data_IF_640164185737
#
_entry.id   IF_640164185737
#
_cell.length_a   1.000
_cell.length_b   1.000
_cell.length_c   1.000
_cell.angle_alpha   90.00
_cell.angle_beta   90.00
_cell.angle_gamma   90.00
#
_symmetry.space_group_name_H-M   'P 1'
#
loop_
_entity.id
_entity.type
_entity.pdbx_description
1 polymer ?
#
# COMPACT_ATOMS: atom_id res chain seq x y z
N UNK A 1 -20.97 -5.69 -2.21
CA UNK A 1 -21.10 -6.09 -0.55
C UNK A 1 -20.93 -4.67 -0.09
N UNK A 2 -22.40 -3.95 0.58
CA UNK A 2 -22.06 -2.17 1.28
C UNK A 2 -21.89 -2.33 2.24
N UNK A 3 -20.51 -2.58 2.76
CA UNK A 3 -19.93 -2.13 4.19
C UNK A 3 -19.88 -0.99 5.05
N UNK A 4 -20.34 -0.67 5.81
CA UNK A 4 -20.07 0.83 5.91
C UNK A 4 -19.21 0.94 7.53
N UNK A 5 -18.85 2.19 7.36
CA UNK A 5 -18.75 1.94 9.43
C UNK A 5 -19.40 2.47 9.72
N UNK A 6 -19.29 1.55 11.04
CA UNK A 6 -20.78 1.35 12.59
C UNK A 6 -19.90 1.38 13.70
N UNK A 7 -20.46 1.41 14.38
CA UNK A 7 -20.08 1.36 16.06
C UNK A 7 -19.32 0.21 16.60
N UNK A 8 -19.55 -1.32 15.73
CA UNK A 8 -18.46 -1.90 15.58
C UNK A 8 -16.95 -1.68 15.59
N UNK A 9 -16.67 -0.45 14.75
CA UNK A 9 -15.30 -0.34 14.49
C UNK A 9 -14.88 0.72 15.53
N UNK A 10 -13.57 1.17 16.15
CA UNK A 10 -12.86 2.49 16.22
C UNK A 10 -13.81 3.61 15.69
N UNK A 11 -13.92 4.88 16.53
CA UNK A 11 -14.03 5.98 15.86
C UNK A 11 -12.92 6.22 14.56
N UNK A 12 -13.56 6.88 13.36
CA UNK A 12 -12.38 6.86 11.96
C UNK A 12 -12.22 8.30 12.29
N UNK A 13 -12.41 9.21 13.14
CA UNK A 13 -11.61 10.68 13.53
C UNK A 13 -10.12 10.14 14.73
N UNK A 14 -10.50 9.30 15.27
CA UNK A 14 -9.33 9.03 16.18
C UNK A 14 -8.30 8.46 15.46
N UNK A 15 -8.87 7.50 14.76
CA UNK A 15 -7.52 6.61 14.40
C UNK A 15 -6.72 7.34 12.94
N UNK A 16 -7.73 8.72 12.13
CA UNK A 16 -6.94 9.34 11.19
C UNK A 16 -6.28 10.73 12.27
N UNK A 17 -6.19 10.71 12.85
CA UNK A 17 -6.06 11.94 14.32
C UNK A 17 -4.40 10.59 14.48
N UNK A 18 -4.42 10.01 14.78
CA UNK A 18 -3.36 8.59 15.17
C UNK A 18 -2.26 8.86 13.62
N UNK A 19 -2.76 8.28 12.78
CA UNK A 19 -2.29 8.41 11.66
C UNK A 19 -1.36 9.91 11.06
N UNK A 20 -2.01 11.22 11.32
CA UNK A 20 -1.56 12.06 11.10
C UNK A 20 -0.78 12.68 11.61
N UNK A 21 -0.82 12.31 13.84
CA UNK A 21 0.51 12.37 14.38
C UNK A 21 1.87 11.90 14.26
N UNK A 22 1.66 10.25 13.32
CA UNK A 22 2.67 9.69 12.92
C UNK A 22 3.54 9.90 11.80
N UNK A 23 2.69 10.58 11.00
CA UNK A 23 3.10 11.80 9.94
C UNK A 23 3.85 12.22 9.80
N UNK A 24 3.62 13.74 11.15
CA UNK A 24 4.00 15.06 11.49
C UNK A 24 5.10 14.43 12.39
N UNK A 25 4.86 13.21 13.35
CA UNK A 25 6.06 12.55 14.06
C UNK A 25 7.52 12.69 12.94
N UNK A 26 7.00 11.62 11.99
CA UNK A 26 8.55 11.47 11.00
C UNK A 26 8.70 13.21 10.40
N UNK A 27 7.86 13.91 9.88
CA UNK A 27 8.25 14.95 9.58
C UNK A 27 9.11 16.08 9.77
N UNK A 28 8.71 15.89 11.41
CA UNK A 28 9.56 16.83 12.32
C UNK A 28 10.99 16.48 12.47
N UNK A 29 10.59 15.09 13.06
CA UNK A 29 12.30 14.25 13.45
C UNK A 29 13.25 13.87 12.04
N UNK A 30 12.37 14.06 10.61
CA UNK A 30 13.36 14.15 9.68
C UNK A 30 14.23 15.38 9.21
N UNK A 31 13.54 16.53 9.67
CA UNK A 31 13.50 17.56 9.60
C UNK A 31 14.59 18.37 10.69
N UNK A 32 14.77 17.44 11.63
CA UNK A 32 15.52 17.77 12.32
C UNK A 32 16.46 17.26 12.54
N UNK A 33 16.60 15.90 12.04
CA UNK A 33 17.62 15.32 12.01
C UNK A 33 19.11 15.05 10.70
N UNK A 34 18.31 15.30 9.86
CA UNK A 34 18.47 15.52 8.21
C UNK A 34 19.36 16.85 8.24
N UNK A 35 20.19 17.32 7.79
CA UNK A 35 20.08 18.57 7.07
C UNK A 35 19.19 18.99 5.69
N UNK A 36 18.31 20.30 6.22
CA UNK A 36 17.39 20.71 5.39
C UNK A 36 17.84 20.43 3.61
N UNK A 37 19.13 20.99 3.34
CA UNK A 37 19.73 20.97 1.94
C UNK A 37 19.76 19.39 1.64
N UNK A 38 19.40 18.00 2.14
CA UNK A 38 19.64 17.40 1.74
C UNK A 38 18.09 16.57 1.56
N UNK A 39 17.22 17.05 2.09
CA UNK A 39 16.11 16.66 1.34
C UNK A 39 15.42 17.63 0.68
N UNK A 40 14.92 17.23 -0.60
CA UNK A 40 13.84 18.07 -2.07
C UNK A 40 12.68 17.85 -1.11
N UNK A 41 11.60 17.19 -1.17
CA UNK A 41 10.61 16.79 -0.76
C UNK A 41 10.48 15.56 0.56
N UNK A 42 9.12 15.81 1.11
CA UNK A 42 8.39 14.91 1.81
C UNK A 42 6.97 14.70 1.50
N UNK A 43 6.20 13.82 0.95
CA UNK A 43 5.12 13.08 0.65
C UNK A 43 4.53 12.01 1.38
N UNK A 44 3.24 12.71 1.66
CA UNK A 44 2.29 11.57 2.08
C UNK A 44 1.24 10.64 1.21
N UNK A 45 1.06 9.42 1.10
CA UNK A 45 0.65 8.40 0.12
C UNK A 45 -0.27 7.56 0.69
N UNK A 46 -0.48 6.58 -0.40
CA UNK A 46 -1.27 5.44 0.06
C UNK A 46 -2.70 5.77 0.45
N UNK A 47 -3.37 4.49 0.98
CA UNK A 47 -4.69 4.08 1.56
C UNK A 47 -4.79 5.21 3.11
N UNK A 48 -3.68 5.33 3.59
CA UNK A 48 -4.06 6.10 4.79
C UNK A 48 -4.10 7.84 4.80
N UNK A 49 -3.53 8.41 3.29
CA UNK A 49 -3.73 9.59 3.25
C UNK A 49 -5.94 9.98 2.37
N UNK A 50 -6.52 8.82 2.02
CA UNK A 50 -7.13 8.92 1.13
C UNK A 50 -8.29 8.76 2.26
N UNK A 51 -9.69 9.72 1.11
CA UNK A 51 -10.88 9.45 2.14
C UNK A 51 -11.20 7.81 2.73
N UNK A 52 -11.99 7.90 3.99
CA UNK A 52 -12.83 6.17 4.12
C UNK A 52 -13.95 6.61 4.11
N UNK A 53 -14.84 5.52 3.35
CA UNK A 53 -15.79 5.17 3.00
C UNK A 53 -16.43 4.49 3.76
N UNK A 54 -15.66 3.30 4.16
CA UNK A 54 -16.14 2.30 4.84
C UNK A 54 -14.47 1.76 5.91
N UNK A 55 -14.66 0.48 6.74
CA UNK A 55 -13.55 -0.29 6.95
C UNK A 55 -12.35 -1.21 5.99
N UNK A 56 -12.86 -1.03 5.30
CA UNK A 56 -11.68 -2.03 3.91
C UNK A 56 -10.62 -0.29 3.82
N UNK A 57 -10.99 0.69 3.50
CA UNK A 57 -10.10 1.91 3.10
C UNK A 57 -8.55 1.73 4.21
N UNK A 58 -8.95 1.68 5.16
CA UNK A 58 -7.95 1.38 6.91
C UNK A 58 -8.32 0.28 7.80
N UNK A 59 -7.48 -0.52 7.87
CA UNK A 59 -6.70 -1.44 8.61
C UNK A 59 -6.17 -1.20 9.70
N UNK A 60 -5.75 -0.75 11.05
CA UNK A 60 -4.99 -0.69 12.01
C UNK A 60 -4.17 -1.86 11.51
N UNK A 61 -2.43 -1.57 11.59
CA UNK A 61 -1.32 -2.06 11.31
C UNK A 61 -0.98 -2.53 10.46
N UNK A 62 -2.71 -2.78 9.16
CA UNK A 62 -2.15 -3.83 7.96
C UNK A 62 -2.28 -3.02 6.92
N UNK A 63 -3.06 -1.26 7.09
CA UNK A 63 -2.57 0.00 6.14
C UNK A 63 -1.81 0.29 6.75
N UNK A 64 -0.69 0.74 5.64
CA UNK A 64 1.08 1.26 6.00
C UNK A 64 0.44 2.86 5.90
N UNK A 65 1.40 3.70 5.96
CA UNK A 65 1.44 5.11 6.40
C UNK A 65 2.82 5.32 5.10
N UNK A 66 2.44 5.69 3.90
CA UNK A 66 3.34 5.73 2.81
C UNK A 66 4.06 6.78 2.85
N UNK A 67 5.20 6.70 3.17
CA UNK A 67 5.99 8.23 3.07
C UNK A 67 7.04 7.92 1.89
N UNK A 68 7.06 9.19 0.70
CA UNK A 68 8.30 9.07 -0.03
C UNK A 68 9.16 10.24 0.46
N UNK A 69 10.14 10.06 0.09
CA UNK A 69 11.30 11.12 0.60
C UNK A 69 12.33 11.38 -0.42
N UNK A 70 12.32 12.12 -0.89
CA UNK A 70 13.35 12.08 -2.10
C UNK A 70 14.12 13.60 -1.48
N UNK A 71 15.56 13.10 -1.96
CA UNK A 71 16.84 13.56 -1.13
C UNK A 71 17.52 14.32 -2.63
N UNK A 72 18.42 15.37 -2.67
CA UNK A 72 19.30 16.01 -3.46
C UNK A 72 19.68 14.97 -4.11
N UNK A 73 20.45 13.99 -3.68
CA UNK A 73 21.31 13.29 -4.62
C UNK A 73 21.43 11.73 -3.43
N UNK A 74 22.14 10.90 -4.46
CA UNK A 74 22.37 9.26 -3.55
C UNK A 74 23.62 9.37 -2.48
N UNK A 75 23.97 10.41 -2.73
CA UNK A 75 25.44 10.78 -1.34
C UNK A 75 24.65 10.82 -0.06
N UNK A 76 23.37 12.04 -0.52
CA UNK A 76 22.79 12.34 0.95
C UNK A 76 21.55 11.07 1.46
N UNK A 77 21.23 9.95 0.82
CA UNK A 77 20.23 8.72 0.80
C UNK A 77 21.45 7.70 1.60
N UNK A 78 22.67 7.92 1.07
CA UNK A 78 23.49 7.00 1.69
C UNK A 78 24.32 7.43 3.11
N UNK A 79 24.41 9.11 3.26
CA UNK A 79 24.89 9.71 4.28
C UNK A 79 23.86 9.57 5.70
N UNK A 80 22.41 9.49 5.25
CA UNK A 80 21.50 9.41 6.57
C UNK A 80 20.82 8.66 6.42
N UNK A 81 20.26 7.74 5.60
CA UNK A 81 19.71 6.39 5.82
C UNK A 81 20.38 5.27 5.96
N UNK A 82 21.91 5.44 5.33
CA UNK A 82 22.95 3.65 5.07
C UNK A 82 23.06 3.35 6.27
N UNK A 83 22.88 4.03 7.31
CA UNK A 83 23.66 3.13 8.81
C UNK A 83 22.24 3.19 9.55
N UNK A 84 22.59 1.83 9.87
CA UNK A 84 21.30 1.17 11.14
C UNK A 84 21.36 2.29 12.43
N UNK A 85 22.80 2.10 12.86
CA UNK A 85 22.32 3.31 13.91
C UNK A 85 21.83 4.42 13.77
N UNK A 86 22.36 5.22 12.75
CA UNK A 86 21.32 6.40 12.34
C UNK A 86 19.63 6.36 12.19
N UNK A 87 19.75 5.10 10.78
CA UNK A 87 18.13 4.74 11.28
C UNK A 87 17.26 4.47 11.99
N UNK A 88 17.69 4.19 13.34
CA UNK A 88 17.28 3.87 14.49
C UNK A 88 17.04 5.18 15.43
N UNK A 89 18.13 5.96 15.41
CA UNK A 89 17.94 7.30 15.95
C UNK A 89 16.88 7.78 15.39
N UNK A 90 16.83 8.48 14.02
CA UNK A 90 15.37 8.55 13.75
C UNK A 90 14.48 7.91 14.09
N UNK A 91 14.51 6.48 14.04
CA UNK A 91 13.37 6.48 14.56
C UNK A 91 12.90 6.19 16.09
N UNK A 92 13.76 5.82 17.06
CA UNK A 92 13.86 6.56 18.35
C UNK A 92 13.03 7.70 18.67
N UNK A 93 13.02 8.91 17.75
CA UNK A 93 13.08 10.35 17.37
C UNK A 93 11.40 10.19 17.28
N UNK A 94 11.41 9.40 16.20
CA UNK A 94 9.80 9.43 15.93
C UNK A 94 9.06 9.26 16.76
N UNK A 95 9.35 7.79 17.21
CA UNK A 95 8.32 7.25 18.24
C UNK A 95 8.33 8.12 19.76
N UNK A 96 9.70 8.81 20.63
CA UNK A 96 9.51 9.55 21.41
C UNK A 96 8.28 10.83 20.68
N UNK A 97 8.19 11.39 19.54
CA UNK A 97 7.51 12.75 18.96
C UNK A 97 5.98 12.32 19.05
N UNK A 98 5.71 11.00 18.51
CA UNK A 98 4.67 10.20 18.16
C UNK A 98 3.58 10.31 19.42
N UNK A 99 4.37 9.35 20.27
CA UNK A 99 3.84 9.59 22.15
C UNK A 99 4.17 10.74 22.45
N UNK A 100 4.59 11.50 22.48
CA UNK A 100 4.39 12.73 23.12
C UNK A 100 3.09 13.32 22.68
N UNK A 101 2.21 13.58 21.35
CA UNK A 101 0.88 14.26 20.85
C UNK A 101 0.29 12.52 21.08
N UNK A 102 -0.13 11.32 21.21
CA UNK A 102 -0.29 10.44 21.32
C UNK A 102 -0.03 9.36 22.31
N UNK A 103 -0.27 9.71 24.03
CA UNK A 103 0.32 9.13 24.57
C UNK A 103 -0.36 7.75 25.10
N UNK A 104 -2.39 7.24 24.58
CA UNK A 104 -2.53 6.14 24.50
C UNK A 104 -3.33 5.75 23.53
N UNK A 105 -2.58 5.20 22.37
CA UNK A 105 -3.66 5.22 20.85
C UNK A 105 -4.02 3.97 21.15
N UNK A 106 -4.92 4.10 19.93
CA UNK A 106 -5.89 2.69 19.53
C UNK A 106 -4.88 1.77 18.81
N UNK A 107 -3.91 2.47 18.47
CA UNK A 107 -2.75 1.35 17.53
C UNK A 107 -1.58 2.43 17.06
N UNK A 108 -0.13 1.94 17.22
CA UNK A 108 1.02 2.53 16.40
C UNK A 108 0.60 2.09 14.77
N UNK A 109 0.54 3.24 13.79
CA UNK A 109 0.43 3.08 12.35
C UNK A 109 1.55 2.57 12.13
N UNK A 110 1.83 2.09 11.19
CA UNK A 110 2.50 1.22 10.51
C UNK A 110 3.45 2.81 9.35
N UNK A 111 4.51 3.50 9.79
CA UNK A 111 5.25 4.07 8.89
C UNK A 111 5.68 3.03 7.64
N UNK A 112 5.28 3.34 6.55
CA UNK A 112 6.70 2.93 5.27
C UNK A 112 7.51 4.12 4.86
N UNK A 113 8.63 4.00 4.98
CA UNK A 113 9.96 4.83 4.14
C UNK A 113 9.63 4.48 3.05
N UNK A 114 9.82 4.90 1.85
CA UNK A 114 10.28 4.99 0.55
C UNK A 114 11.42 6.24 -0.12
N UNK A 115 12.38 5.56 -0.43
CA UNK A 115 13.44 6.10 -1.21
C UNK A 115 13.24 6.92 -2.35
N UNK A 116 12.47 8.21 -2.75
CA UNK A 116 11.96 8.54 -4.14
C UNK A 116 13.24 8.41 -5.01
N UNK A 117 14.27 9.02 -4.56
CA UNK A 117 15.35 8.60 -5.92
C UNK A 117 15.65 7.55 -6.20
N UNK A 118 15.36 5.82 -5.53
CA UNK A 118 15.87 4.95 -5.97
C UNK A 118 14.53 4.59 -7.14
N UNK A 119 13.41 5.11 -7.00
CA UNK A 119 12.07 4.49 -7.86
C UNK A 119 12.44 5.12 -9.11
N UNK A 120 12.98 6.78 -9.01
CA UNK A 120 12.65 7.06 -9.96
C UNK A 120 14.02 7.31 -11.23
N UNK A 121 14.51 5.65 -10.74
CA UNK A 121 16.04 5.29 -11.57
C UNK A 121 15.39 3.90 -12.34
N UNK A 122 14.03 3.47 -11.39
CA UNK A 122 13.65 2.22 -12.60
C UNK A 122 12.93 2.37 -13.73
N UNK A 123 13.78 1.57 -14.97
CA UNK A 123 12.90 1.95 -16.37
C UNK A 123 11.08 1.92 -16.41
N UNK A 124 10.42 1.21 -15.65
CA UNK A 124 9.15 0.86 -15.69
C UNK A 124 8.35 1.66 -13.97
N UNK A 125 9.11 2.70 -13.49
CA UNK A 125 8.24 3.51 -12.34
C UNK A 125 7.64 4.43 -13.20
N UNK A 126 6.42 4.34 -13.09
CA UNK A 126 5.38 5.46 -13.02
C UNK A 126 5.12 6.33 -11.84
N UNK A 127 5.25 7.54 -11.74
CA UNK A 127 5.09 8.40 -10.39
C UNK A 127 3.89 8.46 -10.28
N UNK A 128 3.17 7.89 -9.20
CA UNK A 128 1.62 8.38 -8.76
C UNK A 128 1.25 9.64 -9.07
N UNK A 129 -0.60 9.60 -9.54
CA UNK A 129 -1.18 10.99 -9.60
C UNK A 129 -1.21 11.89 -8.55
N UNK A 130 -0.90 13.01 -8.86
CA UNK A 130 -0.61 14.15 -7.82
C UNK A 130 -1.83 14.26 -7.01
N UNK A 131 -3.03 13.27 -7.74
CA UNK A 131 -4.02 14.09 -6.96
C UNK A 131 -4.36 13.02 -5.24
N UNK A 132 -3.35 11.65 -5.91
CA UNK A 132 -3.35 10.62 -4.64
C UNK A 132 -1.67 11.12 -3.93
N UNK A 133 -1.41 12.28 -3.90
CA UNK A 133 -0.01 12.76 -2.80
C UNK A 133 -0.53 13.66 -2.29
N UNK A 134 -0.25 13.73 -1.24
CA UNK A 134 0.00 14.87 -0.22
C UNK A 134 1.50 15.63 -0.35
N UNK A 135 1.86 16.78 -1.01
CA UNK A 135 3.03 17.25 -0.55
C UNK A 135 3.16 17.86 0.72
N UNK A 136 3.98 17.28 1.83
CA UNK A 136 4.54 17.80 3.22
C UNK A 136 5.57 18.80 3.39
N UNK A 137 6.20 18.58 2.93
CA UNK A 137 7.20 19.73 2.55
C UNK A 137 7.92 19.54 1.33
N UNK A 138 8.84 20.81 0.78
CA UNK A 138 9.96 20.82 -0.33
C UNK A 138 9.24 20.81 -1.45
N UNK A 139 9.64 20.88 -2.53
CA UNK A 139 9.38 20.61 -4.07
C UNK A 139 7.72 20.12 -4.34
N UNK A 140 7.34 20.07 -5.35
CA UNK A 140 6.25 19.11 -5.84
C UNK A 140 6.52 17.80 -6.14
N UNK A 141 5.76 16.80 -5.93
CA UNK A 141 5.87 15.68 -6.40
C UNK A 141 6.15 15.51 -8.18
N UNK A 142 7.31 14.66 -8.25
CA UNK A 142 7.50 13.69 -9.36
C UNK A 142 6.63 13.79 -10.58
N UNK A 143 6.14 14.17 -11.56
CA UNK A 143 4.85 14.19 -12.81
C UNK A 143 5.19 12.72 -12.62
N UNK A 144 4.47 11.80 -13.42
CA UNK A 144 4.31 10.48 -14.08
C UNK A 144 3.79 11.21 -15.85
N UNK A 145 4.54 10.81 -16.33
CA UNK A 145 4.05 10.76 -17.86
C UNK A 145 3.07 9.40 -18.12
N UNK A 146 1.62 9.61 -18.80
CA UNK A 146 0.59 8.78 -18.42
C UNK A 146 -0.08 9.11 -20.46
N UNK A 147 0.77 9.39 -20.93
CA UNK A 147 0.76 9.04 -22.80
C UNK A 147 0.75 8.24 -23.03
N UNK A 148 1.23 7.30 -22.65
CA UNK A 148 1.08 5.56 -23.22
C UNK A 148 0.54 4.71 -22.31
N UNK A 149 -0.66 4.71 -22.62
CA UNK A 149 -1.78 3.87 -21.82
C UNK A 149 -1.56 2.61 -22.08
N UNK A 150 -0.69 1.97 -23.13
CA UNK A 150 -0.95 1.19 -23.50
C UNK A 150 0.71 -0.73 -22.83
N UNK A 151 1.30 0.86 -22.86
CA UNK A 151 2.98 0.47 -22.32
C UNK A 151 2.27 0.52 -20.64
N UNK A 152 1.83 1.59 -19.97
CA UNK A 152 1.66 1.37 -18.67
C UNK A 152 0.01 0.08 -18.21
N UNK A 153 -0.50 -0.35 -18.56
CA UNK A 153 -1.37 -1.56 -18.72
C UNK A 153 -0.55 -2.64 -19.13
N UNK A 154 0.37 -2.50 -19.77
CA UNK A 154 1.45 -3.58 -19.89
C UNK A 154 2.67 -3.64 -18.81
N UNK A 155 2.82 -2.49 -18.55
CA UNK A 155 3.48 -2.73 -16.73
C UNK A 155 2.59 -3.38 -15.82
N UNK A 156 1.59 -3.14 -15.40
CA UNK A 156 0.81 -3.37 -14.51
C UNK A 156 0.45 -4.57 -14.72
N UNK A 157 0.04 -5.27 -15.83
CA UNK A 157 -0.28 -6.35 -15.89
C UNK A 157 1.03 -7.40 -15.78
N UNK A 158 2.30 -6.98 -16.20
CA UNK A 158 3.06 -7.98 -16.04
C UNK A 158 3.59 -7.95 -14.54
N UNK A 159 3.41 -6.74 -13.41
CA UNK A 159 3.35 -6.40 -12.24
C UNK A 159 2.50 -7.92 -11.77
N UNK A 160 1.34 -7.68 -12.10
CA UNK A 160 0.33 -8.72 -11.33
C UNK A 160 0.74 -10.10 -11.70
N UNK A 161 1.28 -10.63 -12.90
CA UNK A 161 1.93 -11.80 -13.45
C UNK A 161 3.21 -12.41 -12.65
N UNK A 162 3.64 -11.11 -11.81
CA UNK A 162 5.20 -11.86 -11.07
C UNK A 162 4.90 -12.24 -10.23
N UNK A 163 3.44 -11.51 -9.39
CA UNK A 163 2.64 -12.53 -8.17
C UNK A 163 2.89 -13.78 -8.08
N UNK A 164 2.56 -14.48 -9.31
CA UNK A 164 2.76 -15.94 -9.58
C UNK A 164 4.07 -16.50 -8.24
N UNK A 165 5.02 -15.93 -8.37
CA UNK A 165 6.24 -16.58 -7.84
C UNK A 165 6.04 -16.79 -6.44
N UNK A 166 5.71 -15.42 -5.68
CA UNK A 166 5.46 -15.12 -4.21
C UNK A 166 4.37 -16.06 -3.77
N UNK A 167 3.13 -16.57 -4.81
CA UNK A 167 1.92 -17.60 -4.54
C UNK A 167 2.29 -18.55 -4.13
N UNK A 168 3.58 -19.24 -4.96
CA UNK A 168 3.84 -20.60 -4.88
C UNK A 168 4.70 -20.23 -3.79
N UNK A 169 5.30 -19.27 -3.46
CA UNK A 169 6.54 -19.05 -2.29
C UNK A 169 5.83 -19.76 -0.84
N UNK A 170 4.39 -18.57 -1.07
CA UNK A 170 3.74 -18.48 0.37
C UNK A 170 3.65 -19.61 1.44
N UNK A 171 2.83 -20.54 0.96
CA UNK A 171 2.48 -21.08 1.85
C UNK A 171 3.71 -21.96 2.74
N UNK A 172 4.69 -22.36 2.27
CA UNK A 172 5.91 -22.58 2.80
C UNK A 172 6.30 -21.46 4.04
N UNK A 173 6.47 -19.86 3.63
CA UNK A 173 6.45 -18.96 4.45
C UNK A 173 5.41 -18.70 5.94
N UNK A 174 4.47 -19.51 6.05
CA UNK A 174 3.17 -19.28 6.66
C UNK A 174 3.09 -20.74 7.84
N UNK A 175 3.28 -21.97 7.42
CA UNK A 175 2.78 -22.61 7.94
C UNK A 175 3.58 -23.08 9.48
N UNK A 176 4.91 -22.11 9.55
CA UNK A 176 5.23 -22.27 10.40
C UNK A 176 5.14 -21.02 12.06
N UNK A 177 3.82 -20.01 11.51
CA UNK A 177 4.02 -18.96 12.27
C UNK A 177 2.37 -18.80 12.69
N UNK A 178 2.11 -19.42 13.59
CA UNK A 178 1.32 -19.48 14.95
C UNK A 178 0.84 -18.50 15.49
N UNK A 179 -0.50 -17.95 15.82
CA UNK A 179 -1.01 -16.58 16.35
C UNK A 179 -0.19 -15.75 16.64
N UNK A 180 0.64 -15.35 17.37
CA UNK A 180 1.22 -13.53 16.77
C UNK A 180 1.55 -13.62 15.65
N UNK A 181 2.81 -14.34 15.12
CA UNK A 181 3.05 -14.61 13.48
C UNK A 181 2.88 -14.44 12.57
N UNK A 182 1.17 -14.62 12.74
CA UNK A 182 0.53 -14.72 11.39
C UNK A 182 0.35 -13.28 10.84
N UNK A 183 0.55 -12.33 12.27
CA UNK A 183 0.67 -11.05 11.79
C UNK A 183 1.71 -10.22 10.77
N UNK A 184 2.92 -11.10 10.92
CA UNK A 184 4.20 -11.06 9.99
C UNK A 184 3.87 -11.64 8.54
N UNK A 185 2.98 -12.73 8.35
CA UNK A 185 2.75 -13.29 7.41
C UNK A 185 1.82 -12.14 6.55
N UNK A 186 0.64 -11.59 7.69
CA UNK A 186 -0.19 -10.68 6.48
C UNK A 186 0.60 -9.47 6.34
N UNK A 187 1.44 -8.72 7.20
CA UNK A 187 2.65 -7.91 6.60
C UNK A 187 3.00 -7.79 5.88
N UNK A 188 3.53 -9.08 5.32
CA UNK A 188 4.16 -9.61 4.21
C UNK A 188 2.75 -9.64 2.75
N UNK A 189 1.95 -10.94 3.64
CA UNK A 189 0.78 -10.45 2.06
C UNK A 189 0.36 -9.28 1.61
N UNK A 190 0.13 -8.21 2.67
CA UNK A 190 -0.50 -6.83 2.66
C UNK A 190 0.20 -6.01 1.28
N UNK A 191 1.41 -6.00 1.03
CA UNK A 191 2.51 -5.70 -0.15
C UNK A 191 2.09 -5.96 -1.15
N UNK A 192 1.73 -7.42 -1.15
CA UNK A 192 1.07 -7.71 -2.60
C UNK A 192 -0.54 -7.66 -3.16
N UNK A 193 -0.74 -7.74 -1.88
CA UNK A 193 -2.56 -7.11 -2.03
C UNK A 193 -2.67 -5.50 -2.64
N UNK A 194 -2.17 -4.49 -1.76
CA UNK A 194 -3.19 -3.71 -1.87
C UNK A 194 -2.91 -2.87 -2.82
N UNK A 195 -2.06 -3.10 -3.70
CA UNK A 195 -1.87 -2.59 -5.24
C UNK A 195 -2.84 -3.31 -6.33
N UNK A 196 -2.86 -4.61 -6.12
CA UNK A 196 -4.08 -5.83 -7.12
C UNK A 196 -4.91 -4.98 -7.64
N UNK A 197 -6.06 -4.58 -6.70
CA UNK A 197 -7.43 -3.63 -7.33
C UNK A 197 -6.62 -2.66 -8.24
N UNK A 198 -5.97 -1.82 -7.86
CA UNK A 198 -6.18 -0.52 -8.97
C UNK A 198 -5.04 -1.09 -10.00
N UNK A 199 -4.47 -2.38 -9.84
CA UNK A 199 -3.47 -2.89 -11.48
C UNK A 199 -4.30 -3.21 -12.16
N UNK A 200 -5.62 -4.49 -11.47
CA UNK A 200 -6.42 -5.03 -12.35
C UNK A 200 -7.34 -4.14 -12.83
N UNK A 201 -7.88 -3.26 -12.23
CA UNK A 201 -9.26 -2.27 -12.80
C UNK A 201 -8.16 -1.63 -14.02
N UNK A 202 -7.03 -1.24 -13.38
CA UNK A 202 -6.08 -0.59 -14.68
C UNK A 202 -6.17 -1.54 -16.27
N UNK A 203 -5.37 -2.37 -15.89
CA UNK A 203 -5.72 -4.02 -17.08
C UNK A 203 -7.65 -3.78 -17.93
N UNK A 204 -8.18 -3.91 -16.54
CA UNK A 204 -9.96 -3.92 -17.28
C UNK A 204 -10.31 -2.26 -17.73
N UNK A 205 -9.01 -1.25 -18.37
CA UNK A 205 -9.47 -0.45 -18.89
C UNK A 205 -10.20 0.89 -18.16
N UNK A 206 -9.91 0.71 -16.77
CA UNK A 206 -10.15 2.40 -15.58
C UNK A 206 -9.27 2.92 -16.32
N UNK A 207 -9.00 4.36 -16.66
CA UNK A 207 -7.98 5.26 -16.71
C UNK A 207 -6.74 5.05 -15.36
N UNK A 208 -5.46 4.95 -15.53
CA UNK A 208 -4.07 5.43 -14.70
C UNK A 208 -4.72 6.10 -13.60
N UNK A 209 -5.12 7.39 -13.72
CA UNK A 209 -5.30 8.95 -12.93
C UNK A 209 -6.39 8.04 -11.42
N UNK A 210 -7.41 7.66 -12.45
CA UNK A 210 -8.70 7.12 -11.61
C UNK A 210 -8.35 5.66 -11.08
N UNK A 211 -7.81 4.60 -11.41
CA UNK A 211 -7.57 3.76 -10.82
C UNK A 211 -6.61 3.74 -9.22
N UNK A 212 -4.97 4.54 -9.58
CA UNK A 212 -4.41 4.98 -8.53
C UNK A 212 -5.18 5.98 -7.59
N UNK A 213 -6.36 6.90 -7.78
CA UNK A 213 -6.70 7.67 -6.54
C UNK A 213 -7.71 7.38 -6.09
N UNK A 214 -8.33 6.20 -6.33
CA UNK A 214 -9.70 5.73 -5.65
C UNK A 214 -9.13 4.91 -4.29
N UNK A 215 -10.06 5.05 -3.31
CA UNK A 215 -9.66 4.03 -2.08
C UNK A 215 -10.47 2.31 -2.52
N UNK A 216 -10.59 1.98 -1.11
CA UNK A 216 -10.61 0.49 -1.79
C UNK A 216 -12.13 -0.02 -1.67
N UNK A 217 -12.96 0.90 -0.95
CA UNK A 217 -14.40 0.65 -1.22
C UNK A 217 -14.55 1.16 -2.51
N UNK A 218 -14.50 2.29 -3.01
CA UNK A 218 -14.77 2.66 -4.24
C UNK A 218 -13.84 1.29 -5.72
N UNK A 219 -12.83 1.17 -5.24
CA UNK A 219 -11.90 0.06 -6.14
C UNK A 219 -12.93 -1.56 -5.76
N UNK A 220 -13.57 -1.69 -4.78
CA UNK A 220 -14.26 -3.17 -5.18
C UNK A 220 -15.59 -2.83 -5.51
N UNK A 221 -16.52 -1.57 -5.80
CA UNK A 221 -17.01 -1.04 -6.76
C UNK A 221 -16.89 -1.19 -7.93
N UNK A 222 -16.01 -0.35 -8.43
CA UNK A 222 -15.42 -0.46 -10.25
C UNK A 222 -15.23 -2.05 -10.26
N UNK A 223 -14.50 -2.88 -9.26
CA UNK A 223 -14.31 -4.70 -9.68
C UNK A 223 -15.75 -5.31 -10.15
N UNK A 224 -16.88 -4.81 -9.04
CA UNK A 224 -18.08 -5.43 -9.08
C UNK A 224 -18.70 -5.30 -10.93
N UNK A 225 -18.42 -3.67 -10.88
CA UNK A 225 -18.98 -3.02 -12.13
C UNK A 225 -18.20 -3.91 -13.48
N UNK A 226 -16.94 -4.49 -13.14
CA UNK A 226 -16.31 -4.79 -14.57
C UNK A 226 -16.92 -6.33 -14.31
N UNK A 227 -17.33 -6.75 -13.42
CA UNK A 227 -18.08 -8.51 -13.43
C UNK A 227 -16.74 -9.36 -12.64
N UNK A 228 -15.86 -8.48 -12.11
CA UNK A 228 -14.99 -9.21 -11.02
C UNK A 228 -15.14 -9.48 -9.76
N UNK A 229 -16.32 -10.08 -9.06
CA UNK A 229 -17.22 -10.20 -8.11
C UNK A 229 -16.11 -11.00 -7.37
N UNK A 230 -15.55 -11.76 -7.59
CA UNK A 230 -14.86 -13.05 -6.87
C UNK A 230 -13.98 -12.46 -6.48
N UNK A 231 -13.31 -11.43 -7.19
CA UNK A 231 -11.90 -10.62 -6.96
C UNK A 231 -12.28 -9.83 -5.80
N UNK A 232 -13.33 -8.72 -6.09
CA UNK A 232 -13.86 -7.83 -5.19
C UNK A 232 -14.21 -8.38 -3.94
N UNK A 233 -14.88 -9.72 -4.03
CA UNK A 233 -15.40 -10.19 -2.54
C UNK A 233 -13.97 -10.84 -1.89
N UNK A 234 -13.19 -11.45 -2.50
CA UNK A 234 -11.95 -12.00 -1.55
C UNK A 234 -11.00 -10.36 -1.19
N UNK A 235 -10.34 -9.78 -2.03
CA UNK A 235 -9.90 -8.52 -1.51
C UNK A 235 -10.83 -7.66 -0.59
N UNK A 236 -12.11 -7.57 -0.30
CA UNK A 236 -12.99 -7.39 0.61
C UNK A 236 -12.80 -8.09 1.63
N UNK A 237 -12.97 -9.75 1.47
CA UNK A 237 -12.49 -10.26 3.08
C UNK A 237 -11.27 -10.47 3.53
N UNK A 238 -10.32 -10.02 2.87
CA UNK A 238 -9.02 -9.84 3.36
C UNK A 238 -8.77 -8.78 4.68
N UNK A 239 -9.40 -7.40 4.17
CA UNK A 239 -9.63 -6.23 5.38
C UNK A 239 -10.14 -6.41 5.89
N UNK A 240 -11.75 -7.43 6.05
CA UNK A 240 -12.59 -7.10 6.73
C UNK A 240 -12.20 -8.39 7.68
N UNK A 241 -11.69 -9.81 7.58
CA UNK A 241 -10.99 -10.62 8.64
C UNK A 241 -9.42 -9.91 9.54
N UNK A 242 -9.32 -8.52 8.54
CA UNK A 242 -7.91 -8.40 9.09
C UNK A 242 -8.56 -7.65 10.18
N UNK A 243 -9.38 -6.61 9.92
CA UNK A 243 -10.43 -6.12 11.30
C UNK A 243 -10.44 -6.94 12.15
N UNK A 244 -11.40 -8.25 11.89
CA UNK A 244 -11.61 -9.35 13.20
C UNK A 244 -10.77 -9.60 13.85
N UNK A 245 -9.00 -10.01 13.27
CA UNK A 245 -8.49 -10.31 13.86
C UNK A 245 -7.76 -8.95 14.90
N UNK A 246 -7.39 -8.21 14.49
CA UNK A 246 -7.04 -6.53 15.66
C UNK A 246 -8.08 -6.49 16.63
N UNK A 247 -9.24 -6.20 16.26
CA UNK A 247 -10.22 -5.97 17.57
C UNK A 247 -10.28 -7.31 18.35
N UNK A 248 -10.22 -8.61 18.12
CA UNK A 248 -9.93 -9.26 18.94
C UNK A 248 -8.84 -9.03 20.38
N UNK A 249 -7.95 -8.41 19.56
CA UNK A 249 -6.46 -8.08 20.24
C UNK A 249 -5.60 -9.16 19.88
N UNK A 250 -5.70 -9.90 18.32
CA UNK A 250 -4.80 -11.00 18.08
C UNK A 250 -5.65 -12.16 18.73
N UNK A 251 -6.55 -12.95 19.08
CA UNK A 251 -6.45 -13.69 20.17
C UNK A 251 -7.36 -14.32 19.26
N UNK A 252 -8.48 -13.96 18.08
CA UNK A 252 -9.04 -14.73 16.96
C UNK A 252 -8.08 -14.99 15.97
N UNK A 253 -7.12 -16.40 15.95
CA UNK A 253 -6.00 -16.86 15.37
C UNK A 253 -6.82 -17.45 13.95
N UNK A 254 -7.98 -17.68 14.09
CA UNK A 254 -8.77 -17.83 12.91
C UNK A 254 -8.95 -16.90 11.84
N UNK A 255 -9.53 -15.80 12.48
CA UNK A 255 -9.70 -14.51 11.86
C UNK A 255 -8.66 -14.23 11.07
N UNK A 256 -7.18 -13.85 11.54
CA UNK A 256 -5.84 -13.91 10.91
C UNK A 256 -5.94 -14.60 9.55
N UNK A 257 -6.19 -16.16 9.58
CA UNK A 257 -6.28 -17.16 8.75
C UNK A 257 -7.07 -16.85 8.12
N UNK A 258 -8.44 -16.74 7.99
CA UNK A 258 -9.02 -16.44 7.26
C UNK A 258 -8.82 -14.99 6.15
N UNK A 259 -8.08 -14.29 6.55
CA UNK A 259 -7.79 -12.92 5.82
C UNK A 259 -6.44 -13.47 5.25
N UNK A 260 -5.00 -14.33 5.99
CA UNK A 260 -4.65 -14.94 4.80
C UNK A 260 -4.78 -15.79 3.80
N UNK A 261 -5.92 -16.60 3.80
CA UNK A 261 -6.58 -16.99 2.69
C UNK A 261 -7.34 -16.18 1.88
N UNK A 262 -8.24 -15.16 2.09
CA UNK A 262 -8.57 -14.16 1.49
C UNK A 262 -7.76 -13.73 0.40
N UNK A 263 -6.79 -13.16 0.94
CA UNK A 263 -5.72 -12.23 0.26
C UNK A 263 -4.96 -13.38 -0.78
N UNK A 264 -4.56 -14.18 -0.56
CA UNK A 264 -3.87 -15.31 -1.12
C UNK A 264 -4.89 -15.76 -2.48
N UNK A 265 -6.57 -15.78 -2.46
CA UNK A 265 -7.55 -16.09 -3.18
C UNK A 265 -7.68 -15.05 -4.36
N UNK A 266 -7.39 -13.81 -3.60
CA UNK A 266 -7.56 -12.76 -4.58
C UNK A 266 -6.46 -11.88 -5.59
N UNK A 267 -5.29 -12.36 -4.73
CA UNK A 267 -4.06 -12.75 -5.86
C UNK A 267 -4.55 -13.72 -6.90
N UNK A 268 -4.63 -14.87 -6.62
CA UNK A 268 -5.02 -16.10 -7.65
C UNK A 268 -5.46 -15.50 -8.69
N UNK A 269 -6.88 -14.88 -8.19
CA UNK A 269 -8.16 -14.17 -8.98
C UNK A 269 -7.45 -13.14 -9.78
N UNK A 270 -6.35 -12.27 -9.75
CA UNK A 270 -6.07 -11.12 -10.22
C UNK A 270 -5.04 -11.97 -10.81
N UNK A 271 -4.25 -12.48 -10.69
CA UNK A 271 -3.27 -13.38 -11.73
C UNK A 271 -4.14 -14.28 -13.22
N UNK A 272 -5.14 -14.43 -12.78
CA UNK A 272 -5.94 -15.49 -13.83
C UNK A 272 -6.76 -13.94 -14.96
N UNK A 273 -7.05 -12.99 -14.50
CA UNK A 273 -7.41 -11.79 -15.57
C UNK A 273 -6.31 -11.48 -16.12
N UNK A 274 -5.05 -11.26 -15.31
CA UNK A 274 -4.05 -10.76 -16.32
C UNK A 274 -3.58 -12.07 -17.17
N UNK A 275 -3.76 -13.04 -17.03
CA UNK A 275 -3.28 -14.00 -17.77
C UNK A 275 -3.92 -14.15 -19.25
N UNK A 276 -5.19 -13.97 -19.00
CA UNK A 276 -6.31 -13.65 -19.73
C UNK A 276 -5.97 -13.08 -20.65
N UNK A 277 -5.91 -11.30 -20.15
CA UNK A 277 -5.72 -10.05 -20.98
C UNK A 277 -4.53 -10.34 -21.53
N UNK A 278 -3.14 -10.76 -21.06
CA UNK A 278 -2.15 -11.20 -21.64
C UNK A 278 -2.24 -11.83 -22.42
N UNK A 279 -3.02 -12.81 -22.73
CA UNK A 279 -3.00 -14.02 -23.94
C UNK A 279 -3.60 -12.96 -25.00
N UNK A 280 -4.54 -12.33 -24.81
CA UNK A 280 -5.39 -11.75 -25.62
C UNK A 280 -5.03 -10.89 -26.44
N UNK A 281 -3.86 -10.20 -25.81
CA UNK A 281 -3.07 -8.59 -26.37
C UNK A 281 -1.90 -8.54 -27.22
N UNK A 282 -1.09 -9.90 -26.47
CA UNK A 282 0.41 -10.33 -26.98
C UNK A 282 0.29 -11.19 -28.62
N UNK A 283 -1.14 -11.89 -28.42
CA UNK A 283 -1.62 -12.81 -29.94
C UNK A 283 -1.56 -12.24 -30.76
N UNK A 284 -1.02 -10.77 -31.03
CA UNK A 284 -1.63 -10.10 -32.24
C UNK A 284 -0.59 -9.19 -32.61
N UNK A 285 0.81 -9.47 -32.06
CA UNK A 285 2.47 -8.64 -32.80
C UNK A 285 3.27 -9.78 -32.86
N UNK A 286 2.44 -11.12 -32.68
CA UNK A 286 3.54 -12.29 -33.93
C UNK A 286 3.30 -12.55 -35.25
N UNK A 287 2.22 -12.24 -35.74
CA UNK A 287 1.50 -12.01 -36.74
C UNK A 287 2.20 -11.07 -38.15
N UNK A 288 3.25 -10.35 -37.77
CA UNK A 288 3.44 -9.20 -38.65
C UNK A 288 5.34 -9.07 -38.58
N UNK A 289 5.63 -10.21 -38.51
CA UNK A 289 7.27 -10.29 -39.25
C UNK A 289 7.29 -11.06 -40.53
#
# INVERSE_FOLDING_TARGET
MNVSWDDHYPDKEVLRKEVNHMVEAFVEVLLKEIPESDIEGIYFKGSAQKHWDSPLDYVPELSDIDIHLLFADDLAVQRDLGSISRVTHIQSGVEERYFSKTPKPLHVPRPQIVVLNQLLQEEDYIPTPESAVSVVYGKDYPKGDYTDQDRIRLIDCRRVLEEEKFLSEFPARVIDKPSRYIWDSLRALVWHISPVAPRVLYVLGLPTEKAWSINRTEAVAHLTEKGEHQLAQHYSEFYLHGWKYFLSKYSDSNAGRSSLIAGVHALTRALEIAKTWHSEHSSGKDDQR
#
